data_IF_155025212151
#
_entry.id   IF_155025212151
#
_cell.length_a   1.000
_cell.length_b   1.000
_cell.length_c   1.000
_cell.angle_alpha   90.00
_cell.angle_beta   90.00
_cell.angle_gamma   90.00
#
_symmetry.space_group_name_H-M   'P 1'
#
loop_
_entity.id
_entity.type
_entity.pdbx_description
1 polymer ?
#
# COMPACT_ATOMS: atom_id res chain seq x y z
N UNK A 1 7.45 -4.14 2.60
CA UNK A 1 8.51 -4.45 1.90
C UNK A 1 8.10 -5.85 1.20
N UNK A 2 7.73 -5.88 -0.24
CA UNK A 2 7.77 -7.43 -0.64
C UNK A 2 9.33 -7.32 -1.63
N UNK A 3 10.14 -8.57 -1.72
CA UNK A 3 10.86 -8.77 -3.02
C UNK A 3 10.41 -9.99 -3.63
N UNK A 4 10.32 -9.84 -4.89
CA UNK A 4 10.02 -10.59 -6.19
C UNK A 4 11.41 -11.56 -6.94
N UNK A 5 12.17 -12.29 -7.04
CA UNK A 5 13.05 -13.11 -7.44
C UNK A 5 12.84 -12.87 -8.65
N UNK A 6 13.87 -12.39 -9.76
CA UNK A 6 13.34 -12.66 -11.45
C UNK A 6 14.61 -12.91 -11.71
N UNK A 7 14.36 -13.57 -13.31
CA UNK A 7 15.76 -14.18 -14.20
C UNK A 7 15.74 -13.26 -14.70
N UNK A 8 14.84 -12.08 -15.40
CA UNK A 8 15.15 -10.65 -16.44
C UNK A 8 16.05 -9.74 -15.70
N UNK A 9 17.14 -9.66 -17.19
CA UNK A 9 17.73 -8.01 -16.99
C UNK A 9 16.49 -6.60 -16.67
N UNK A 10 17.37 -5.89 -15.74
CA UNK A 10 16.88 -4.59 -15.46
C UNK A 10 16.36 -3.97 -16.89
N UNK A 11 16.86 -3.93 -17.95
CA UNK A 11 16.50 -3.27 -18.96
C UNK A 11 15.15 -3.89 -19.43
N UNK A 12 15.17 -5.59 -19.28
CA UNK A 12 14.06 -5.84 -20.37
C UNK A 12 12.51 -6.09 -18.94
N UNK A 13 12.90 -6.11 -17.87
CA UNK A 13 12.08 -5.27 -16.79
C UNK A 13 11.32 -3.72 -17.15
N UNK A 14 12.16 -2.92 -17.30
CA UNK A 14 11.90 -1.71 -17.28
C UNK A 14 11.34 -1.62 -18.77
N UNK A 15 11.53 -2.24 -19.83
CA UNK A 15 11.09 -2.20 -21.24
C UNK A 15 9.58 -2.74 -21.13
N UNK A 16 9.36 -4.13 -20.46
CA UNK A 16 8.38 -4.31 -20.11
C UNK A 16 7.26 -3.88 -19.31
N UNK A 17 7.60 -2.89 -18.20
CA UNK A 17 6.86 -1.93 -17.20
C UNK A 17 6.18 -0.97 -18.32
N UNK A 18 7.31 -0.60 -19.34
CA UNK A 18 7.30 0.94 -20.06
C UNK A 18 5.92 0.18 -21.05
N UNK A 19 6.18 -0.71 -21.26
CA UNK A 19 4.75 -1.51 -22.55
C UNK A 19 3.42 -1.70 -22.16
N UNK A 20 3.56 -1.91 -20.79
CA UNK A 20 2.43 -2.11 -20.17
C UNK A 20 1.95 -0.48 -19.73
N UNK A 21 2.69 0.38 -19.41
CA UNK A 21 2.42 1.85 -19.01
C UNK A 21 1.89 1.86 -19.87
N UNK A 22 2.21 2.04 -21.34
CA UNK A 22 1.63 2.32 -22.69
C UNK A 22 -0.11 1.64 -23.43
N UNK A 23 -0.33 0.60 -22.48
CA UNK A 23 -1.49 -0.37 -22.90
C UNK A 23 -2.26 -0.40 -21.90
N UNK A 24 -1.95 0.91 -21.08
CA UNK A 24 -3.04 0.87 -19.74
C UNK A 24 -3.27 2.64 -20.30
N UNK A 25 -2.38 3.72 -20.56
CA UNK A 25 -2.67 4.74 -21.06
C UNK A 25 -3.38 4.94 -22.58
N UNK A 26 -3.33 4.05 -23.02
CA UNK A 26 -4.27 3.99 -24.15
C UNK A 26 -5.26 3.27 -24.51
N UNK A 27 -5.36 2.68 -23.01
CA UNK A 27 -7.07 1.86 -22.98
C UNK A 27 -6.85 0.24 -23.71
N UNK A 28 -5.76 0.07 -24.01
CA UNK A 28 -6.18 -1.22 -24.55
C UNK A 28 -6.08 -2.53 -23.39
N UNK A 29 -5.73 -2.24 -22.21
CA UNK A 29 -5.84 -2.34 -21.51
C UNK A 29 -5.81 -2.03 -20.27
N UNK A 30 -7.44 -2.55 -19.30
CA UNK A 30 -7.93 -2.21 -18.37
C UNK A 30 -8.00 -3.04 -17.08
N UNK A 31 -7.32 -2.54 -16.20
CA UNK A 31 -7.32 -3.02 -15.28
C UNK A 31 -8.19 -2.43 -13.92
N UNK A 32 -9.24 -3.29 -13.17
CA UNK A 32 -10.52 -2.52 -12.25
C UNK A 32 -9.76 -1.83 -11.10
N UNK A 33 -8.64 -2.46 -10.71
CA UNK A 33 -8.54 -2.47 -9.01
C UNK A 33 -6.83 -2.07 -9.20
N UNK A 34 -6.07 -2.45 -10.68
CA UNK A 34 -4.73 -1.85 -10.44
C UNK A 34 -4.34 -1.08 -12.15
N UNK A 35 -3.16 -0.03 -11.61
CA UNK A 35 -3.04 0.83 -12.53
C UNK A 35 -1.26 1.09 -12.06
N UNK A 36 -0.82 0.95 -13.11
CA UNK A 36 0.74 1.47 -13.70
C UNK A 36 1.08 3.02 -13.78
N UNK A 37 1.63 3.61 -13.08
CA UNK A 37 2.01 5.07 -13.35
C UNK A 37 3.28 5.67 -13.48
N UNK A 38 3.97 6.56 -14.47
CA UNK A 38 5.20 7.11 -14.45
C UNK A 38 5.35 8.24 -14.10
N UNK A 39 6.20 8.55 -12.89
CA UNK A 39 6.32 9.70 -12.48
C UNK A 39 7.69 10.26 -12.01
N UNK A 40 8.37 11.25 -12.33
CA UNK A 40 9.56 10.60 -12.48
C UNK A 40 10.45 10.11 -12.62
N UNK A 41 10.29 9.47 -14.04
CA UNK A 41 10.82 8.58 -14.30
C UNK A 41 11.13 6.95 -13.52
N UNK A 42 10.07 7.21 -12.35
CA UNK A 42 10.29 6.13 -11.17
C UNK A 42 8.67 5.14 -11.54
N UNK A 43 8.34 3.91 -11.26
CA UNK A 43 7.13 3.34 -11.55
C UNK A 43 6.35 2.97 -10.66
N UNK A 44 5.40 3.17 -10.19
CA UNK A 44 4.30 3.16 -9.64
C UNK A 44 2.42 2.57 -9.41
N UNK A 45 2.93 1.21 -8.68
CA UNK A 45 1.11 0.85 -9.01
C UNK A 45 0.32 1.06 -7.75
N UNK A 46 -0.54 1.70 -8.72
CA UNK A 46 -1.85 2.23 -7.77
C UNK A 46 -3.29 1.03 -7.35
N UNK A 47 -3.26 0.62 -6.47
CA UNK A 47 -3.99 -0.31 -6.03
C UNK A 47 -5.43 0.42 -5.43
N UNK A 48 -6.92 0.24 -5.85
CA UNK A 48 -7.96 0.78 -5.65
C UNK A 48 -9.09 -0.15 -4.89
N UNK A 49 -8.89 0.29 -3.36
CA UNK A 49 -9.67 -0.78 -2.55
C UNK A 49 -11.14 0.13 -2.15
N UNK A 50 -12.45 -0.02 -2.48
CA UNK A 50 -13.57 1.02 -2.76
C UNK A 50 -13.28 2.26 -3.08
N UNK A 51 -13.37 3.25 -2.13
CA UNK A 51 -13.00 4.90 -2.97
C UNK A 51 -11.21 5.02 -2.33
N UNK A 52 -10.90 4.16 -1.25
CA UNK A 52 -9.22 4.25 -1.12
C UNK A 52 -8.22 4.06 -2.57
N UNK A 53 -7.21 4.73 -2.38
CA UNK A 53 -6.11 4.24 -3.10
C UNK A 53 -5.03 4.01 -2.42
N UNK A 54 -4.52 3.33 -2.82
CA UNK A 54 -3.03 2.94 -2.16
C UNK A 54 -1.77 3.14 -3.22
N UNK A 55 -0.32 3.15 -2.67
CA UNK A 55 0.70 3.31 -3.88
C UNK A 55 1.62 2.61 -3.21
N UNK A 56 2.58 1.89 -3.95
CA UNK A 56 3.11 1.21 -4.52
C UNK A 56 4.48 1.58 -5.11
N UNK A 57 5.41 1.69 -4.57
CA UNK A 57 7.02 1.94 -5.30
C UNK A 57 7.68 0.70 -6.00
N UNK A 58 8.00 0.23 -7.70
CA UNK A 58 8.43 -0.72 -7.91
C UNK A 58 9.91 -0.23 -8.38
N UNK A 59 10.39 -0.88 -7.59
CA UNK A 59 12.15 -0.73 -8.18
C UNK A 59 12.89 -2.32 -8.23
N UNK A 60 14.12 -1.83 -9.36
CA UNK A 60 14.70 -3.08 -9.13
C UNK A 60 16.30 -3.37 -9.00
N UNK A 61 16.09 -4.06 -8.18
CA UNK A 61 17.52 -4.33 -7.70
C UNK A 61 18.64 -5.35 -8.38
N UNK A 62 19.85 -4.39 -8.82
CA UNK A 62 20.54 -5.19 -9.80
C UNK A 62 21.16 -6.74 -9.19
N UNK A 63 22.00 -6.03 -8.10
CA UNK A 63 22.79 -6.73 -7.29
C UNK A 63 21.94 -8.41 -6.67
N UNK A 64 21.09 -8.21 -6.93
CA UNK A 64 20.21 -9.58 -6.60
C UNK A 64 19.07 -9.74 -7.68
N UNK A 65 19.20 -9.71 -8.20
CA UNK A 65 17.80 -9.68 -9.64
C UNK A 65 16.81 -9.46 -8.58
N UNK A 66 16.61 -8.72 -8.33
CA UNK A 66 14.66 -8.71 -7.03
C UNK A 66 14.32 -7.53 -7.52
N UNK A 67 13.03 -8.11 -7.84
CA UNK A 67 12.04 -6.22 -7.60
C UNK A 67 11.47 -6.18 -6.06
N UNK A 68 11.78 -5.53 -5.71
CA UNK A 68 11.36 -4.62 -4.43
C UNK A 68 9.88 -3.55 -5.13
N UNK A 69 8.67 -4.17 -4.12
CA UNK A 69 7.51 -3.15 -3.89
C UNK A 69 7.66 -2.50 -2.29
N UNK A 70 7.75 -1.54 -2.97
CA UNK A 70 7.38 -0.67 -1.13
C UNK A 70 6.41 0.01 -1.38
N UNK A 71 5.38 -0.33 0.00
CA UNK A 71 4.52 1.37 0.17
C UNK A 71 4.79 2.47 0.44
N UNK A 72 4.01 2.86 -0.50
CA UNK A 72 4.08 4.54 -0.43
C UNK A 72 2.93 5.45 -0.03
N UNK A 73 3.20 5.85 1.61
CA UNK A 73 2.06 6.78 1.83
C UNK A 73 2.01 7.30 1.45
N UNK A 74 0.56 8.15 1.16
CA UNK A 74 -0.56 8.96 0.46
C UNK A 74 -1.59 9.81 1.13
N UNK A 75 -2.15 10.14 0.41
CA UNK A 75 -3.18 11.08 1.07
C UNK A 75 -4.60 10.23 1.55
N UNK A 76 -4.77 8.26 1.09
CA UNK A 76 -5.65 7.61 1.81
C UNK A 76 -4.92 7.13 2.74
N UNK A 77 -3.86 6.58 2.87
CA UNK A 77 -3.31 6.33 4.63
C UNK A 77 -3.34 7.18 5.68
N UNK A 78 -3.70 8.53 5.36
CA UNK A 78 -3.76 9.51 6.18
C UNK A 78 -5.62 9.25 6.79
N UNK A 79 -6.06 10.16 5.56
CA UNK A 79 -7.41 9.76 5.57
C UNK A 79 -7.86 8.49 6.57
N UNK A 80 -7.32 7.74 6.43
CA UNK A 80 -7.55 6.26 7.28
C UNK A 80 -7.30 6.70 9.01
N UNK A 81 -5.92 7.12 9.11
CA UNK A 81 -5.34 7.44 10.19
C UNK A 81 -6.31 8.57 11.04
N UNK A 82 -6.70 9.77 10.57
CA UNK A 82 -7.57 10.68 11.47
C UNK A 82 -8.67 10.34 12.27
N UNK A 83 -9.35 10.28 11.71
CA UNK A 83 -10.77 9.54 12.28
C UNK A 83 -10.40 8.87 13.73
N UNK A 84 -9.42 7.97 13.33
CA UNK A 84 -9.11 6.70 14.38
C UNK A 84 -8.36 7.54 15.71
N UNK A 85 -7.17 8.73 15.28
CA UNK A 85 -6.90 9.31 16.04
C UNK A 85 -7.89 10.33 16.85
N UNK A 86 -8.53 11.10 16.20
CA UNK A 86 -9.82 11.64 16.82
C UNK A 86 -10.66 10.72 17.72
N UNK A 87 -10.98 9.61 17.23
CA UNK A 87 -11.49 8.83 18.62
C UNK A 87 -10.56 8.24 19.76
N UNK A 88 -9.27 7.82 19.77
CA UNK A 88 -8.26 7.61 20.53
C UNK A 88 -8.71 8.75 21.68
N UNK A 89 -8.02 10.27 21.22
CA UNK A 89 -8.26 11.62 21.69
C UNK A 89 -9.27 11.90 22.60
N UNK A 90 -10.87 11.52 21.86
CA UNK A 90 -11.64 11.26 22.82
C UNK A 90 -12.09 10.56 24.07
N UNK A 91 -11.48 9.28 23.94
CA UNK A 91 -11.82 8.04 24.64
C UNK A 91 -11.27 8.45 25.83
N UNK A 92 -9.76 8.68 25.58
CA UNK A 92 -8.69 9.36 26.82
C UNK A 92 -9.02 10.31 27.21
N UNK A 93 -10.07 11.60 26.93
CA UNK A 93 -10.45 12.64 27.62
C UNK A 93 -11.47 12.36 28.56
N UNK A 94 -12.55 11.10 27.30
CA UNK A 94 -13.49 10.53 28.18
C UNK A 94 -13.08 9.63 29.90
N UNK A 95 -11.94 9.11 29.82
CA UNK A 95 -11.42 7.64 30.96
C UNK A 95 -10.83 9.01 32.07
N UNK A 96 -10.15 10.82 31.66
CA UNK A 96 -9.85 11.87 32.11
C UNK A 96 -10.85 12.34 33.48
N UNK A 97 -11.91 12.61 32.14
CA UNK A 97 -13.36 13.36 32.89
C UNK A 97 -13.97 12.62 34.04
N UNK A 98 -14.11 11.20 33.67
CA UNK A 98 -14.95 10.31 34.52
C UNK A 98 -13.52 9.52 35.64
N UNK A 99 -12.45 10.17 35.62
CA UNK A 99 -11.23 9.65 36.73
C UNK A 99 -11.04 8.36 36.33
N UNK A 100 -11.13 7.38 35.41
CA UNK A 100 -10.97 6.16 34.77
C UNK A 100 -9.72 6.18 34.43
N UNK A 101 -8.57 6.39 35.06
CA UNK A 101 -7.08 6.19 34.96
C UNK A 101 -6.46 5.14 34.44
N UNK A 102 -6.93 3.96 35.38
CA UNK A 102 -6.95 2.70 35.35
C UNK A 102 -7.14 1.88 34.34
N UNK A 103 -7.71 2.36 33.27
CA UNK A 103 -8.15 1.78 32.29
C UNK A 103 -7.90 2.45 31.27
N UNK A 104 -7.05 3.70 31.06
CA UNK A 104 -6.25 4.10 29.92
C UNK A 104 -5.57 3.21 29.47
N UNK A 105 -4.50 2.24 30.20
CA UNK A 105 -3.50 1.44 29.37
C UNK A 105 -4.04 0.56 28.40
N UNK A 106 -5.37 -0.51 29.19
CA UNK A 106 -6.36 -1.60 28.36
C UNK A 106 -7.06 -0.95 27.83
N UNK A 107 -7.20 0.43 27.80
CA UNK A 107 -8.13 1.41 26.16
C UNK A 107 -7.33 1.00 24.90
N UNK A 108 -5.95 2.22 25.17
CA UNK A 108 -5.07 1.98 24.26
C UNK A 108 -4.38 1.19 23.58
N UNK A 109 -4.51 -0.34 24.56
CA UNK A 109 -3.77 -1.56 23.81
C UNK A 109 -5.07 -2.03 22.90
N UNK A 110 -6.47 -2.03 23.36
CA UNK A 110 -7.46 -2.43 21.96
C UNK A 110 -7.61 -1.92 21.69
N UNK A 111 -7.95 -0.62 21.62
CA UNK A 111 -7.62 0.55 20.33
C UNK A 111 -7.05 0.78 19.08
N UNK A 112 -5.24 0.20 19.81
CA UNK A 112 -4.15 0.06 18.68
C UNK A 112 -4.25 -1.52 18.15
N UNK A 113 -4.58 -2.48 18.70
CA UNK A 113 -4.84 -3.41 18.13
C UNK A 113 -6.38 -3.57 16.68
N UNK A 114 -7.89 -2.40 17.28
CA UNK A 114 -8.44 -2.12 16.35
C UNK A 114 -8.14 -1.69 15.18
N UNK A 115 -7.19 -1.24 15.82
CA UNK A 115 -6.83 -0.07 14.22
C UNK A 115 -5.78 -0.31 13.50
N UNK A 116 -4.98 -1.37 14.19
CA UNK A 116 -3.30 -1.93 13.19
C UNK A 116 -4.49 -3.09 12.80
N UNK A 117 -4.88 -4.24 13.14
CA UNK A 117 -5.31 -5.29 12.48
C UNK A 117 -6.04 -4.82 11.03
N UNK A 118 -7.28 -3.95 11.03
CA UNK A 118 -7.55 -3.73 10.09
C UNK A 118 -6.65 -3.32 8.46
N UNK A 119 -6.00 -2.13 9.24
CA UNK A 119 -4.70 -1.83 8.30
C UNK A 119 -3.70 -2.55 7.94
N UNK A 120 -3.10 -3.36 9.01
CA UNK A 120 -2.56 -4.72 8.40
C UNK A 120 -2.93 -5.10 7.45
N UNK A 121 -4.26 -5.82 7.62
CA UNK A 121 -4.45 -7.17 7.05
C UNK A 121 -5.19 -6.41 5.39
N UNK A 122 -5.56 -5.14 5.34
CA UNK A 122 -6.08 -4.53 3.89
C UNK A 122 -4.97 -3.68 3.10
N UNK A 123 -4.61 -2.81 3.73
CA UNK A 123 -3.57 -2.35 3.16
C UNK A 123 -1.74 -3.22 3.02
N UNK A 124 -1.52 -3.81 4.02
CA UNK A 124 -0.73 -4.70 4.16
C UNK A 124 -0.36 -5.95 3.44
N UNK A 125 -1.57 -6.71 3.44
CA UNK A 125 -1.26 -7.94 2.85
C UNK A 125 -2.04 -8.33 2.18
N UNK A 126 -3.42 -7.92 1.50
CA UNK A 126 -4.35 -7.96 0.44
C UNK A 126 -3.85 -6.81 -0.40
N UNK A 127 -3.35 -5.33 -0.39
CA UNK A 127 -2.85 -5.02 -1.53
C UNK A 127 -1.77 -5.11 -1.99
N UNK A 128 -0.09 -5.66 -1.31
CA UNK A 128 0.90 -5.86 -1.40
C UNK A 128 0.87 -7.62 -2.28
N UNK A 129 -0.22 -8.06 -2.01
CA UNK A 129 -0.51 -9.52 -2.96
C UNK A 129 -1.07 -9.47 -4.08
N UNK A 130 -2.07 -8.45 -4.15
CA UNK A 130 -2.47 -7.72 -5.64
C UNK A 130 -1.39 -7.10 -6.38
N UNK A 131 -1.09 -6.47 -5.94
CA UNK A 131 0.18 -5.64 -6.48
C UNK A 131 1.50 -6.63 -6.88
N UNK A 132 1.22 -7.21 -6.37
CA UNK A 132 2.60 -8.50 -6.55
C UNK A 132 2.12 -9.16 -8.01
N UNK A 133 0.87 -10.13 -7.72
CA UNK A 133 0.19 -10.65 -8.60
C UNK A 133 -0.09 -10.03 -10.08
N UNK A 134 -0.16 -8.94 -9.98
CA UNK A 134 -0.23 -7.69 -11.21
C UNK A 134 0.90 -7.56 -11.78
N UNK A 135 2.39 -7.33 -10.99
CA UNK A 135 3.65 -7.30 -11.64
C UNK A 135 4.23 -8.33 -11.96
N UNK A 136 3.45 -9.45 -11.75
CA UNK A 136 4.08 -11.03 -12.31
C UNK A 136 3.41 -11.27 -13.68
N UNK A 137 2.16 -10.70 -13.37
CA UNK A 137 1.20 -10.74 -14.89
C UNK A 137 2.00 -9.80 -15.51
N UNK A 138 2.58 -8.72 -15.70
CA UNK A 138 3.40 -7.67 -16.70
C UNK A 138 4.52 -8.05 -17.28
N UNK A 139 5.50 -9.15 -16.54
CA UNK A 139 6.48 -9.85 -16.66
C UNK A 139 6.00 -11.22 -17.44
N UNK A 140 4.79 -12.16 -17.08
CA UNK A 140 4.60 -13.19 -18.40
C UNK A 140 4.77 -12.57 -19.75
#
# INVERSE_FOLDING_TARGET
MKKIQTNQTKEKFYEKLNMEYQKERNHDKWHPCTHLIKKDGKYYVYYRSGKNVYKWSVQYLEDQQIIELQHVWNIADYVMWIPLAAMDVFFACFCVFNKLWQYIPVLCMVIAVLEFLPYYVFVARLGENVVTKYIISCLE
#
